data_IF_816333498260
#
_entry.id   IF_816333498260
#
_cell.length_a   1.000
_cell.length_b   1.000
_cell.length_c   1.000
_cell.angle_alpha   90.00
_cell.angle_beta   90.00
_cell.angle_gamma   90.00
#
_symmetry.space_group_name_H-M   'P 1'
#
loop_
_entity.id
_entity.type
_entity.pdbx_description
1 polymer ?
#
# COMPACT_ATOMS: atom_id res chain seq x y z
N UNK A 1 -5.31 -17.03 0.65
CA UNK A 1 -4.89 -16.09 -0.26
C UNK A 1 -5.57 -15.01 -1.27
N UNK A 2 -5.09 -13.57 -0.68
CA UNK A 2 -5.92 -12.57 -0.66
C UNK A 2 -5.40 -11.69 -2.22
N UNK A 3 -6.40 -11.60 -2.88
CA UNK A 3 -5.56 -10.76 -4.23
C UNK A 3 -5.00 -9.47 -4.46
N UNK A 4 -4.12 -9.18 -4.84
CA UNK A 4 -3.52 -8.24 -4.44
C UNK A 4 -3.41 -7.44 -5.97
N UNK A 5 -3.85 -5.75 -5.25
CA UNK A 5 -4.27 -4.93 -6.54
C UNK A 5 -3.22 -3.91 -5.94
N UNK A 6 -2.46 -3.26 -7.54
CA UNK A 6 -2.05 -2.42 -7.03
C UNK A 6 -2.12 -1.03 -7.99
N UNK A 7 -2.28 0.33 -6.79
CA UNK A 7 -2.41 1.19 -7.61
C UNK A 7 -1.24 1.70 -8.60
N UNK A 8 -1.94 2.55 -9.57
CA UNK A 8 -0.65 3.82 -10.32
C UNK A 8 0.64 3.93 -9.85
N UNK A 9 -0.17 4.81 -8.13
CA UNK A 9 1.06 5.30 -7.57
C UNK A 9 2.42 4.35 -7.02
N UNK A 10 1.85 3.17 -6.23
CA UNK A 10 2.37 2.51 -6.22
C UNK A 10 3.56 1.53 -7.42
N UNK A 11 3.04 1.85 -7.99
CA UNK A 11 3.64 0.71 -9.51
C UNK A 11 4.75 1.99 -9.80
N UNK A 12 4.49 3.31 -9.99
CA UNK A 12 5.39 4.33 -9.87
C UNK A 12 6.09 4.44 -9.36
N UNK A 13 6.53 4.62 -8.21
CA UNK A 13 7.38 4.42 -7.65
C UNK A 13 7.96 3.13 -6.87
N UNK A 14 7.49 2.16 -7.54
CA UNK A 14 8.17 0.81 -7.16
C UNK A 14 9.45 0.48 -8.50
N UNK A 15 8.91 1.53 -9.81
CA UNK A 15 9.61 1.58 -10.83
C UNK A 15 10.92 2.27 -10.75
N UNK A 16 10.22 3.27 -9.73
CA UNK A 16 11.89 4.60 -9.89
C UNK A 16 12.69 3.94 -8.42
N UNK A 17 12.54 2.71 -7.87
CA UNK A 17 13.34 2.05 -6.73
C UNK A 17 14.64 1.87 -7.50
N UNK A 18 15.80 2.77 -7.55
CA UNK A 18 17.03 2.04 -7.75
C UNK A 18 17.30 0.91 -7.13
N UNK A 19 17.12 0.90 -5.76
CA UNK A 19 17.59 -0.17 -4.54
C UNK A 19 16.90 -1.41 -5.22
N UNK A 20 17.47 -2.27 -6.05
CA UNK A 20 17.17 -3.74 -6.48
C UNK A 20 16.78 -4.58 -4.99
N UNK A 21 17.26 -4.86 -4.32
CA UNK A 21 16.91 -5.39 -2.97
C UNK A 21 15.94 -4.83 -1.86
N UNK A 22 15.87 -3.63 -1.68
CA UNK A 22 14.66 -2.94 -1.50
C UNK A 22 13.16 -3.61 -2.57
N UNK A 23 13.21 -3.29 -3.65
CA UNK A 23 12.48 -3.85 -4.52
C UNK A 23 11.53 -5.72 -3.67
N UNK A 24 12.91 -6.69 -4.18
CA UNK A 24 12.56 -8.30 -3.84
C UNK A 24 12.43 -7.87 -2.11
N UNK A 25 12.60 -6.98 -1.33
CA UNK A 25 12.01 -7.29 0.24
C UNK A 25 10.73 -6.35 0.44
N UNK A 26 10.20 -5.43 -0.85
CA UNK A 26 8.89 -5.34 -0.45
C UNK A 26 8.04 -6.18 -0.89
N UNK A 27 8.71 -6.48 -1.87
CA UNK A 27 7.50 -7.64 -3.17
C UNK A 27 7.29 -8.76 -2.16
N UNK A 28 8.45 -9.64 -1.76
CA UNK A 28 8.42 -10.49 -0.68
C UNK A 28 7.52 -10.35 0.44
N UNK A 29 7.30 -9.07 0.77
CA UNK A 29 6.66 -8.55 2.03
C UNK A 29 5.46 -8.58 2.07
N UNK A 30 4.73 -8.20 0.90
CA UNK A 30 3.23 -8.40 -0.06
C UNK A 30 2.88 -9.14 -0.09
N UNK A 31 4.14 -10.00 -0.27
CA UNK A 31 3.60 -11.92 -0.93
C UNK A 31 2.88 -12.29 0.77
N UNK A 32 3.79 -12.04 1.42
CA UNK A 32 3.40 -12.71 3.13
C UNK A 32 2.26 -11.85 3.60
N UNK A 33 2.21 -10.61 3.37
CA UNK A 33 0.51 -10.11 3.67
C UNK A 33 -0.61 -10.57 3.44
N UNK A 34 -0.33 -11.19 1.98
CA UNK A 34 -0.91 -11.64 1.19
C UNK A 34 -1.76 -13.31 1.84
N UNK A 35 -0.85 -13.64 2.02
CA UNK A 35 -0.98 -14.87 2.73
C UNK A 35 -1.43 -14.96 4.35
N UNK A 36 -1.58 -13.75 5.01
CA UNK A 36 -1.89 -13.67 6.32
C UNK A 36 -0.69 -13.51 7.03
N UNK A 37 0.67 -13.25 7.02
CA UNK A 37 1.04 -13.20 7.47
C UNK A 37 1.97 -11.52 7.76
N UNK A 38 1.03 -10.84 8.38
CA UNK A 38 1.06 -9.06 8.34
C UNK A 38 2.09 -8.81 8.86
N UNK A 39 3.09 -9.47 9.95
CA UNK A 39 4.08 -9.05 10.30
C UNK A 39 4.39 -7.17 11.12
N UNK A 40 5.13 -6.49 10.88
CA UNK A 40 5.18 -4.99 11.53
C UNK A 40 3.75 -4.23 10.86
N UNK A 41 2.74 -4.02 11.00
CA UNK A 41 1.54 -3.38 10.17
C UNK A 41 0.99 -2.01 11.92
N UNK A 42 0.77 -1.14 11.04
CA UNK A 42 0.17 -0.18 11.96
C UNK A 42 -0.71 0.87 11.47
N UNK A 43 -2.32 0.58 12.31
CA UNK A 43 -3.66 1.08 11.51
C UNK A 43 -3.18 2.79 11.35
N UNK A 44 -3.27 3.63 10.15
CA UNK A 44 -3.35 4.84 10.28
C UNK A 44 -4.35 5.76 10.13
N UNK A 45 -6.00 5.27 10.51
CA UNK A 45 -6.73 5.88 9.78
C UNK A 45 -7.77 5.59 8.90
N UNK A 46 -8.70 5.86 8.67
CA UNK A 46 -9.90 5.34 7.57
C UNK A 46 -9.55 4.27 6.35
N UNK A 47 -9.51 2.72 7.82
CA UNK A 47 -9.27 1.30 7.02
C UNK A 47 -7.97 1.56 6.30
N UNK A 48 -7.04 2.31 6.25
CA UNK A 48 -5.84 2.52 5.91
C UNK A 48 -4.78 1.93 7.00
N UNK A 49 -3.57 0.80 6.57
CA UNK A 49 -2.88 0.46 7.26
C UNK A 49 -1.34 0.62 6.68
N UNK A 50 0.02 0.64 7.16
CA UNK A 50 1.11 1.14 7.08
C UNK A 50 2.03 -0.31 7.56
N UNK A 51 2.72 -1.03 6.61
CA UNK A 51 3.37 -2.30 6.84
C UNK A 51 5.15 -1.53 6.56
N UNK A 52 5.38 -1.38 8.12
CA UNK A 52 6.98 -1.25 7.78
C UNK A 52 7.78 -1.99 7.71
N UNK A 53 8.67 -1.57 6.80
CA UNK A 53 10.07 -2.09 6.56
C UNK A 53 11.26 -1.68 7.38
N UNK A 54 12.11 -2.57 7.76
CA UNK A 54 13.62 -2.04 8.60
C UNK A 54 14.60 -2.06 7.36
N UNK A 55 14.56 -2.00 6.70
CA UNK A 55 15.52 -2.13 5.48
C UNK A 55 15.74 -0.56 4.70
N UNK A 56 16.74 -0.59 4.31
CA UNK A 56 17.52 0.91 3.84
C UNK A 56 17.06 2.48 5.30
N UNK A 57 16.14 2.91 4.30
CA UNK A 57 15.74 4.25 5.13
C UNK A 57 14.38 4.06 5.56
N UNK A 58 13.94 2.85 5.86
CA UNK A 58 12.76 2.85 6.50
C UNK A 58 11.45 2.56 5.62
N UNK A 59 11.34 1.86 4.18
CA UNK A 59 10.44 1.81 3.49
C UNK A 59 8.91 1.81 4.25
N UNK A 60 7.83 1.70 3.29
CA UNK A 60 6.41 2.21 4.35
C UNK A 60 5.70 1.61 3.10
N UNK A 61 5.04 0.71 3.08
CA UNK A 61 3.74 0.50 2.14
C UNK A 61 2.18 0.52 2.97
N UNK A 62 1.66 1.80 1.98
CA UNK A 62 0.66 1.76 2.81
C UNK A 62 -0.19 1.10 1.89
N UNK A 63 -1.48 0.46 2.52
CA UNK A 63 -2.57 -0.66 1.96
C UNK A 63 -4.29 -0.53 2.94
N UNK A 64 -5.14 -0.42 2.19
CA UNK A 64 -6.52 -0.78 2.79
C UNK A 64 -6.51 -2.25 2.08
N UNK A 65 -7.85 -2.83 2.86
CA UNK A 65 -7.73 -3.78 2.90
C UNK A 65 -9.71 -3.99 2.44
N UNK A 66 -10.27 -4.87 1.59
CA UNK A 66 -11.73 -4.72 0.72
C UNK A 66 -12.06 -5.87 0.83
N UNK A 67 -12.51 -6.40 1.71
CA UNK A 67 -12.89 -7.74 1.24
C UNK A 67 -11.67 -8.66 1.28
N UNK A 68 -11.56 -9.68 0.02
CA UNK A 68 -10.77 -10.32 -0.02
C UNK A 68 -9.64 -9.77 -1.09
N UNK A 69 -9.96 -8.49 -1.28
CA UNK A 69 -8.75 -7.81 -1.79
C UNK A 69 -7.57 -6.61 -0.97
N UNK A 70 -6.50 -6.68 -1.47
CA UNK A 70 -5.33 -6.32 -1.03
C UNK A 70 -4.88 -4.82 -1.72
N UNK A 71 -5.47 -3.22 -1.35
CA UNK A 71 -5.06 -2.96 -2.43
C UNK A 71 -4.11 -1.94 -1.87
N UNK A 72 -2.33 -2.36 -2.50
CA UNK A 72 -1.55 -1.29 -2.43
C UNK A 72 -1.43 -0.06 -3.00
N UNK A 73 -1.61 1.55 -1.73
CA UNK A 73 -1.65 2.41 -2.24
C UNK A 73 -1.11 3.34 -2.96
N UNK A 74 0.10 3.24 -1.87
CA UNK A 74 1.65 3.99 -2.19
C UNK A 74 2.86 3.30 -1.45
N UNK A 75 3.87 3.86 -1.81
CA UNK A 75 5.11 3.04 -0.70
C UNK A 75 6.05 4.66 -0.05
N UNK A 76 6.12 4.70 0.95
CA UNK A 76 6.89 6.10 1.23
C UNK A 76 8.55 5.60 1.55
N UNK A 77 9.41 6.16 0.61
CA UNK A 77 10.78 5.68 1.07
C UNK A 77 11.80 6.38 1.97
N UNK A 78 11.35 7.25 3.04
CA UNK A 78 11.99 8.12 4.18
C UNK A 78 11.17 8.30 5.03
N UNK A 79 10.88 8.29 6.74
CA UNK A 79 10.49 8.38 7.82
C UNK A 79 9.97 10.10 7.84
N UNK A 80 10.98 11.07 7.37
CA UNK A 80 10.69 12.30 7.07
C UNK A 80 9.48 13.31 6.53
N UNK A 81 9.25 12.43 5.35
CA UNK A 81 7.89 12.39 4.23
C UNK A 81 6.93 11.30 4.71
N UNK A 82 6.64 10.74 5.93
CA UNK A 82 5.37 10.11 6.52
C UNK A 82 4.36 10.79 6.80
N UNK A 83 4.16 11.94 7.14
CA UNK A 83 2.82 12.46 7.11
C UNK A 83 2.12 12.73 5.83
N UNK A 84 2.89 13.34 5.16
CA UNK A 84 2.75 13.22 3.74
C UNK A 84 2.55 12.26 2.80
N UNK A 85 3.26 10.98 2.81
CA UNK A 85 3.06 9.49 2.61
C UNK A 85 1.58 9.26 3.32
N UNK A 86 1.44 9.25 4.18
CA UNK A 86 -0.17 9.24 5.18
C UNK A 86 -1.34 10.12 4.11
N UNK A 87 -1.24 11.61 4.21
CA UNK A 87 -2.62 12.23 4.01
C UNK A 87 -2.52 12.02 2.26
N UNK A 88 -1.71 11.35 1.75
CA UNK A 88 -1.89 11.45 0.36
C UNK A 88 -2.42 9.49 -0.05
N UNK A 89 -2.14 8.62 0.84
CA UNK A 89 -2.86 7.33 0.96
C UNK A 89 -4.00 7.59 1.36
N UNK A 90 -5.08 8.30 2.34
CA UNK A 90 -6.06 8.53 2.10
C UNK A 90 -6.69 9.09 1.38
N UNK A 91 -5.88 10.43 0.31
CA UNK A 91 -6.58 10.98 -0.82
C UNK A 91 -6.67 9.45 -1.83
N UNK A 92 -5.76 8.62 -2.35
CA UNK A 92 -5.72 7.51 -3.22
C UNK A 92 -6.97 6.59 -2.81
N UNK A 93 -7.18 6.21 -1.26
CA UNK A 93 -8.14 5.42 -0.71
C UNK A 93 -9.63 5.94 -1.21
N UNK A 94 -10.48 7.21 -0.60
CA UNK A 94 -11.04 8.02 -1.14
C UNK A 94 -11.73 7.41 -2.75
N UNK A 95 -10.68 7.69 -3.50
CA UNK A 95 -10.51 7.60 -5.25
C UNK A 95 -10.97 6.14 -5.20
N UNK A 96 -9.98 5.24 -4.75
CA UNK A 96 -10.70 3.96 -4.89
C UNK A 96 -12.14 3.14 -4.17
N UNK A 97 -13.00 4.15 -3.46
CA UNK A 97 -14.32 3.60 -3.00
C UNK A 97 -14.78 4.60 -3.82
N UNK A 98 -15.09 5.94 -4.66
CA UNK A 98 -15.27 6.40 -5.10
C UNK A 98 -15.62 5.73 -6.56
N UNK A 99 -14.42 5.22 -6.93
CA UNK A 99 -14.38 4.42 -8.23
C UNK A 99 -15.44 3.12 -8.16
N UNK A 100 -15.15 2.40 -7.24
CA UNK A 100 -16.32 1.26 -6.99
C UNK A 100 -17.61 2.12 -6.26
N UNK A 101 -18.04 2.66 -5.89
CA UNK A 101 -19.80 3.50 -6.33
C UNK A 101 -20.08 3.59 -7.66
N UNK A 102 -19.59 3.96 -8.54
CA UNK A 102 -19.72 4.50 -9.43
C UNK A 102 -19.95 3.42 -10.80
N UNK A 103 -19.25 2.22 -10.19
CA UNK A 103 -19.42 1.15 -11.44
C UNK A 103 -21.06 -0.10 -10.58
N UNK A 104 -21.63 0.64 -9.55
CA UNK A 104 -22.62 -0.13 -8.59
C UNK A 104 -24.08 0.56 -9.27
N UNK A 105 -23.80 1.86 -9.56
CA UNK A 105 -25.05 2.77 -10.25
C UNK A 105 -25.36 2.11 -11.62
N UNK A 106 -25.32 1.30 -12.17
CA UNK A 106 -25.50 1.32 -13.87
C UNK A 106 -26.19 0.01 -13.66
N UNK A 107 -26.83 -0.67 -13.00
CA UNK A 107 -27.72 -1.89 -13.03
C UNK A 107 -28.90 -1.46 -12.97
#
# INVERSE_FOLDING_TARGET
>A
MIEVVRTGDFDRWLRKLRDRQARLRIVARVDRLAHGNPGDVKPVGHGISEMRLTYGPGYRVYYLQDGEKLILLLCGGDKSTQSEDIAKAHALAQEWHADKDAEHDGE
#
